data_IF_778659621308
#
_entry.id   IF_778659621308
#
_cell.length_a   1.000
_cell.length_b   1.000
_cell.length_c   1.000
_cell.angle_alpha   90.00
_cell.angle_beta   90.00
_cell.angle_gamma   90.00
#
_symmetry.space_group_name_H-M   'P 1'
#
loop_
_entity.id
_entity.type
_entity.pdbx_description
1 polymer ?
#
# COMPACT_ATOMS: atom_id res chain seq x y z
N UNK A 1 -4.50 -8.76 -34.68
CA UNK A 1 -3.44 -9.70 -33.43
C UNK A 1 -3.71 -11.23 -33.42
N UNK A 2 -2.45 -11.70 -34.35
CA UNK A 2 -2.48 -13.32 -34.39
C UNK A 2 -1.33 -13.76 -34.02
N UNK A 3 -1.67 -14.42 -32.84
CA UNK A 3 -1.04 -14.51 -31.59
C UNK A 3 -0.68 -16.14 -31.94
N UNK A 4 -1.29 -16.70 -33.19
CA UNK A 4 -1.14 -18.05 -33.38
C UNK A 4 -0.44 -18.99 -34.35
N UNK A 5 0.70 -19.12 -34.11
CA UNK A 5 0.92 -20.40 -35.16
C UNK A 5 2.37 -20.40 -35.70
N UNK A 6 2.70 -19.63 -36.06
CA UNK A 6 4.57 -19.19 -36.83
C UNK A 6 5.91 -19.41 -36.53
N UNK A 7 6.15 -18.91 -34.87
CA UNK A 7 7.40 -18.83 -34.20
C UNK A 7 7.55 -19.58 -32.55
N UNK A 8 6.48 -20.23 -32.26
CA UNK A 8 6.14 -20.93 -30.77
C UNK A 8 7.23 -22.06 -30.77
N UNK A 9 8.12 -22.15 -31.42
CA UNK A 9 9.35 -22.94 -30.91
C UNK A 9 9.81 -23.01 -29.95
N UNK A 10 10.28 -21.64 -29.60
CA UNK A 10 11.00 -20.87 -28.26
C UNK A 10 9.79 -21.09 -26.93
N UNK A 11 8.69 -21.73 -27.20
CA UNK A 11 7.72 -21.56 -26.38
C UNK A 11 6.98 -23.46 -25.75
N UNK A 12 8.07 -24.33 -25.99
CA UNK A 12 7.60 -25.59 -26.17
C UNK A 12 8.08 -25.44 -23.89
N UNK A 13 7.36 -25.94 -23.21
CA UNK A 13 8.00 -25.61 -21.74
C UNK A 13 8.69 -26.38 -21.48
N UNK A 14 8.53 -27.37 -21.45
CA UNK A 14 8.30 -29.07 -20.38
C UNK A 14 10.15 -28.87 -20.52
N UNK A 15 11.26 -28.48 -20.95
CA UNK A 15 12.60 -28.62 -21.03
C UNK A 15 13.04 -27.82 -20.49
N UNK A 16 13.22 -26.65 -20.97
CA UNK A 16 14.31 -25.63 -21.17
C UNK A 16 14.16 -24.81 -19.83
N UNK A 17 13.00 -24.60 -19.69
CA UNK A 17 12.79 -23.67 -18.00
C UNK A 17 12.99 -24.32 -16.80
N UNK A 18 13.19 -25.36 -16.71
CA UNK A 18 13.51 -26.11 -15.50
C UNK A 18 15.29 -26.15 -14.78
N UNK A 19 15.89 -25.65 -15.77
CA UNK A 19 17.36 -26.09 -15.87
C UNK A 19 17.97 -24.60 -15.99
N UNK A 20 17.26 -23.55 -16.24
CA UNK A 20 17.32 -21.61 -16.04
C UNK A 20 16.90 -21.17 -15.14
N UNK A 21 17.68 -20.45 -14.62
CA UNK A 21 16.83 -19.29 -13.91
C UNK A 21 16.21 -18.88 -14.71
N UNK A 22 15.19 -18.30 -13.43
CA UNK A 22 13.65 -17.60 -13.98
C UNK A 22 13.79 -15.84 -14.62
N UNK A 23 14.81 -15.09 -14.53
CA UNK A 23 15.61 -14.07 -14.84
C UNK A 23 15.73 -14.35 -16.26
N UNK A 24 16.53 -15.63 -16.46
CA UNK A 24 16.91 -15.81 -17.66
C UNK A 24 15.99 -16.06 -18.86
N UNK A 25 15.35 -16.84 -18.36
CA UNK A 25 13.90 -17.14 -19.10
C UNK A 25 13.09 -15.64 -19.16
N UNK A 26 13.17 -15.17 -18.19
CA UNK A 26 12.12 -13.71 -19.03
C UNK A 26 12.64 -12.99 -19.40
N UNK A 27 13.45 -12.85 -19.80
CA UNK A 27 14.73 -12.37 -21.23
C UNK A 27 14.74 -13.09 -22.32
N UNK A 28 15.02 -14.54 -22.20
CA UNK A 28 14.51 -15.09 -23.98
C UNK A 28 12.82 -15.01 -24.13
N UNK A 29 12.42 -15.17 -23.44
CA UNK A 29 10.74 -15.19 -24.09
C UNK A 29 10.58 -13.67 -24.24
N UNK A 30 11.09 -12.99 -23.60
CA UNK A 30 10.47 -11.23 -23.65
C UNK A 30 11.29 -10.77 -24.98
N UNK A 31 11.94 -11.31 -25.31
CA UNK A 31 13.21 -10.85 -26.33
C UNK A 31 12.65 -11.48 -27.60
N UNK A 32 11.93 -12.69 -27.16
CA UNK A 32 11.21 -12.96 -28.83
C UNK A 32 9.65 -12.32 -28.88
N UNK A 33 9.29 -11.46 -28.18
CA UNK A 33 8.47 -10.38 -28.50
C UNK A 33 7.06 -11.07 -27.62
N UNK A 34 7.23 -12.21 -26.67
CA UNK A 34 6.71 -12.78 -26.18
C UNK A 34 6.05 -11.96 -25.07
N UNK A 35 5.05 -11.51 -24.03
CA UNK A 35 4.72 -11.14 -22.76
C UNK A 35 4.78 -12.07 -21.55
N UNK A 36 6.06 -11.83 -20.84
CA UNK A 36 5.83 -12.67 -19.91
C UNK A 36 6.82 -11.88 -18.63
N UNK A 37 6.69 -12.26 -17.67
CA UNK A 37 7.16 -11.75 -16.59
C UNK A 37 7.96 -12.68 -15.05
N UNK A 38 8.94 -12.66 -14.85
CA UNK A 38 9.46 -14.17 -13.32
C UNK A 38 8.15 -13.55 -11.97
N UNK A 39 7.50 -14.53 -11.58
CA UNK A 39 7.30 -14.34 -10.30
C UNK A 39 8.36 -13.73 -9.43
N UNK A 40 8.01 -12.83 -8.65
CA UNK A 40 8.82 -12.29 -7.74
C UNK A 40 8.45 -11.91 -6.17
N UNK A 41 9.01 -12.17 -5.39
CA UNK A 41 8.94 -12.10 -3.92
C UNK A 41 8.62 -10.86 -3.64
N UNK A 42 7.76 -10.80 -2.91
CA UNK A 42 7.01 -9.15 -2.41
C UNK A 42 8.26 -8.13 -2.42
N UNK A 43 9.13 -8.86 -1.80
CA UNK A 43 10.60 -7.52 -0.96
C UNK A 43 11.08 -6.78 -2.68
N UNK A 44 11.23 -7.92 -3.58
CA UNK A 44 11.65 -8.01 -5.30
C UNK A 44 10.71 -7.10 -5.54
N UNK A 45 9.57 -7.16 -5.77
CA UNK A 45 8.30 -6.80 -6.46
C UNK A 45 8.62 -5.02 -5.56
N UNK A 46 8.04 -4.83 -4.65
CA UNK A 46 8.50 -3.31 -3.87
C UNK A 46 9.51 -2.76 -4.62
N UNK A 47 10.66 -3.19 -4.40
CA UNK A 47 11.76 -3.04 -4.50
C UNK A 47 12.29 -2.69 -6.33
N UNK A 48 11.44 -2.95 -7.27
CA UNK A 48 11.42 -2.99 -8.55
C UNK A 48 11.42 -1.71 -9.08
N UNK A 49 12.35 -1.49 -9.64
CA UNK A 49 12.58 -0.01 -11.10
C UNK A 49 11.36 0.63 -11.18
N UNK A 50 10.14 -0.01 -11.80
CA UNK A 50 8.69 0.60 -11.90
C UNK A 50 7.94 0.81 -10.72
N UNK A 51 8.44 -0.13 -9.42
CA UNK A 51 7.80 0.40 -8.55
C UNK A 51 8.25 1.43 -7.72
N UNK A 52 9.39 1.47 -7.44
CA UNK A 52 9.89 2.65 -7.36
C UNK A 52 10.10 4.63 -8.32
N UNK A 53 10.08 3.87 -9.30
CA UNK A 53 9.61 5.13 -10.33
C UNK A 53 8.00 5.25 -10.26
N UNK A 54 7.55 4.80 -9.61
CA UNK A 54 6.21 4.88 -9.90
C UNK A 54 5.55 5.45 -8.02
N UNK A 55 6.61 5.59 -7.49
CA UNK A 55 6.71 5.75 -6.03
C UNK A 55 5.09 5.17 -5.48
N UNK A 56 5.63 3.89 -5.69
CA UNK A 56 4.30 2.57 -4.96
C UNK A 56 4.32 2.85 -3.68
N UNK A 57 5.60 3.12 -3.00
CA UNK A 57 5.65 2.93 -1.51
C UNK A 57 5.48 4.70 -1.21
N UNK A 58 5.09 4.68 0.32
CA UNK A 58 4.70 6.30 0.70
C UNK A 58 5.42 6.20 1.92
N UNK A 59 5.92 7.07 2.76
CA UNK A 59 6.39 6.69 3.86
C UNK A 59 5.12 7.19 5.28
N UNK A 60 4.78 6.68 5.84
CA UNK A 60 3.73 6.95 6.76
C UNK A 60 4.58 6.92 8.08
N UNK A 61 3.73 7.98 8.76
CA UNK A 61 4.42 7.93 10.72
C UNK A 61 3.11 7.30 11.69
N UNK A 62 3.26 7.27 12.37
CA UNK A 62 2.77 6.67 13.95
C UNK A 62 3.81 7.21 15.02
N UNK A 63 2.93 7.17 16.02
CA UNK A 63 3.67 7.11 17.56
C UNK A 63 4.63 6.07 17.90
N UNK A 64 5.05 5.34 17.21
CA UNK A 64 6.01 3.77 17.14
C UNK A 64 6.72 4.63 15.70
N UNK A 65 7.17 5.17 14.92
CA UNK A 65 7.95 5.52 14.26
C UNK A 65 8.06 5.53 12.29
N UNK A 66 8.51 5.77 11.84
CA UNK A 66 8.04 6.20 10.27
C UNK A 66 8.16 4.48 9.36
N UNK A 67 7.41 3.87 8.82
CA UNK A 67 6.95 2.68 7.89
C UNK A 67 6.59 3.44 6.59
N UNK A 68 6.70 2.57 5.69
CA UNK A 68 6.41 2.09 4.74
C UNK A 68 4.92 1.81 4.28
N UNK A 69 4.08 2.27 3.46
CA UNK A 69 2.64 1.75 3.09
C UNK A 69 3.15 1.97 1.87
N UNK A 70 1.51 0.94 1.19
CA UNK A 70 1.28 1.46 0.00
C UNK A 70 0.37 2.68 -0.25
N UNK A 71 0.96 3.96 -1.31
CA UNK A 71 0.19 4.88 -1.59
C UNK A 71 -1.07 4.33 -2.35
N UNK A 72 -1.78 5.24 -3.26
CA UNK A 72 -2.57 5.03 -3.92
C UNK A 72 -2.78 4.53 -5.06
N UNK A 73 -3.27 3.46 -5.47
CA UNK A 73 -2.53 2.78 -7.32
C UNK A 73 -3.03 3.36 -8.16
N UNK A 74 -3.53 4.67 -8.13
CA UNK A 74 -3.69 5.57 -9.31
C UNK A 74 -2.89 7.03 -8.92
N UNK A 75 -2.23 8.29 -10.07
CA UNK A 75 -1.75 9.02 -10.33
C UNK A 75 -2.54 9.93 -11.26
N UNK A 76 -3.28 11.25 -10.32
CA UNK A 76 -3.51 11.94 -11.08
C UNK A 76 -2.89 13.09 -11.07
N UNK A 77 -3.03 13.89 -12.20
CA UNK A 77 -1.98 14.63 -13.02
C UNK A 77 -2.30 16.11 -11.87
N UNK A 78 -3.82 16.77 -11.93
CA UNK A 78 -4.43 17.76 -10.92
C UNK A 78 -4.68 17.49 -9.93
N UNK A 79 -4.04 16.32 -8.96
CA UNK A 79 -4.45 16.22 -7.45
C UNK A 79 -3.21 15.63 -6.71
N UNK A 80 -2.76 15.51 -5.68
CA UNK A 80 -1.59 15.55 -4.77
C UNK A 80 -2.19 14.00 -4.87
N UNK A 81 -1.54 13.19 -5.16
CA UNK A 81 -1.65 11.37 -4.50
C UNK A 81 -0.69 11.21 -3.31
N UNK A 82 -1.27 11.26 -2.43
CA UNK A 82 -0.21 10.79 -1.02
C UNK A 82 -1.09 10.34 0.11
N UNK A 83 -0.64 9.17 0.80
CA UNK A 83 -1.49 9.35 1.88
C UNK A 83 -1.22 10.52 2.89
N UNK A 84 -2.10 10.99 3.80
CA UNK A 84 -1.70 11.67 5.20
C UNK A 84 -0.53 11.58 5.71
N UNK A 85 0.12 12.38 6.40
CA UNK A 85 1.36 12.36 6.64
C UNK A 85 1.13 11.15 7.86
N UNK A 86 0.18 10.91 8.65
CA UNK A 86 0.25 10.02 10.05
C UNK A 86 -0.47 9.84 10.26
N UNK A 87 -0.64 8.37 11.03
CA UNK A 87 -1.87 7.37 11.41
C UNK A 87 -2.68 7.90 12.82
N UNK A 88 -3.48 8.45 12.80
CA UNK A 88 -4.05 9.50 14.49
C UNK A 88 -4.04 8.31 15.25
N UNK A 89 -3.65 8.73 16.51
CA UNK A 89 -3.77 7.88 17.64
C UNK A 89 -5.54 7.64 17.98
N UNK A 90 -5.43 6.44 19.16
CA UNK A 90 -6.62 6.00 19.27
C UNK A 90 -7.03 7.40 20.57
N UNK A 91 -8.17 7.84 19.85
CA UNK A 91 -8.73 9.12 20.47
C UNK A 91 -8.94 10.36 19.84
N UNK A 92 -7.63 10.59 18.65
CA UNK A 92 -7.06 12.18 18.82
C UNK A 92 -7.89 12.73 18.27
N UNK A 93 -9.37 12.29 17.83
CA UNK A 93 -10.17 13.35 17.23
C UNK A 93 -11.45 13.01 17.94
N UNK A 94 -11.94 12.26 18.81
CA UNK A 94 -13.11 11.90 19.62
C UNK A 94 -13.74 12.63 20.06
N UNK A 95 -13.42 13.65 20.82
CA UNK A 95 -13.99 15.24 21.43
C UNK A 95 -14.35 15.88 20.24
N UNK A 96 -13.48 16.56 19.50
CA UNK A 96 -13.66 17.51 18.42
C UNK A 96 -14.58 16.80 17.30
N UNK A 97 -14.95 15.60 16.94
CA UNK A 97 -16.19 15.16 16.36
C UNK A 97 -17.25 15.58 17.24
N UNK A 98 -17.67 14.77 18.71
CA UNK A 98 -18.35 14.95 19.57
C UNK A 98 -19.10 15.83 19.86
N UNK A 99 -17.95 17.34 19.86
CA UNK A 99 -18.51 18.55 20.20
C UNK A 99 -18.88 19.70 18.40
N UNK A 100 -18.02 18.79 17.46
CA UNK A 100 -18.52 19.91 16.23
C UNK A 100 -18.97 19.12 15.43
N UNK A 101 -19.09 18.48 15.62
CA UNK A 101 -19.67 17.18 14.01
C UNK A 101 -21.02 16.87 14.64
N UNK A 102 -21.35 16.74 15.80
CA UNK A 102 -22.54 15.86 16.83
C UNK A 102 -23.05 16.94 17.46
N UNK A 103 -22.46 17.93 17.75
CA UNK A 103 -23.33 19.11 18.45
C UNK A 103 -23.12 19.10 19.88
N UNK A 104 -22.55 18.02 20.49
CA UNK A 104 -22.89 17.86 22.36
C UNK A 104 -21.71 18.70 22.65
N UNK A 105 -22.44 19.25 23.75
CA UNK A 105 -22.29 20.25 24.58
C UNK A 105 -20.55 19.90 25.30
N UNK A 106 -19.94 20.94 25.90
CA UNK A 106 -18.70 20.36 26.65
C UNK A 106 -19.02 19.27 28.20
N UNK A 107 -19.85 19.72 28.73
CA UNK A 107 -20.49 18.79 30.15
C UNK A 107 -20.47 17.83 29.48
N UNK A 108 -21.41 17.19 28.34
CA UNK A 108 -21.68 15.89 27.71
C UNK A 108 -20.83 15.06 27.13
N UNK A 109 -19.41 15.44 26.60
CA UNK A 109 -18.00 14.97 26.38
C UNK A 109 -17.28 14.77 27.31
N UNK A 110 -17.16 15.27 28.61
CA UNK A 110 -16.56 15.23 29.64
C UNK A 110 -16.95 14.26 30.57
N UNK A 111 -18.85 14.70 30.48
CA UNK A 111 -19.31 12.91 31.14
C UNK A 111 -19.28 11.70 30.48
N UNK A 112 -18.46 11.68 28.72
CA UNK A 112 -18.50 10.81 28.24
C UNK A 112 -16.85 10.34 28.68
N UNK A 113 -16.19 11.07 28.53
CA UNK A 113 -14.52 10.64 29.23
C UNK A 113 -15.00 10.09 30.60
N UNK A 114 -15.47 11.19 31.84
CA UNK A 114 -15.33 10.15 32.67
C UNK A 114 -15.67 9.25 32.79
N UNK A 115 -17.09 8.15 32.07
CA UNK A 115 -17.26 7.09 31.68
C UNK A 115 -16.36 6.16 31.13
N UNK A 116 -15.25 6.51 30.59
CA UNK A 116 -14.71 5.65 30.17
C UNK A 116 -15.25 5.42 28.19
N UNK A 117 -16.19 6.01 28.14
CA UNK A 117 -17.07 5.79 26.93
C UNK A 117 -16.49 6.52 25.60
N UNK A 118 -15.64 7.65 26.01
CA UNK A 118 -14.92 8.08 25.28
C UNK A 118 -13.38 8.26 25.48
N UNK A 119 -12.36 8.06 24.97
CA UNK A 119 -10.93 8.01 24.59
C UNK A 119 -10.42 9.25 24.30
N UNK A 120 -9.10 10.28 24.92
CA UNK A 120 -8.65 11.14 24.77
C UNK A 120 -6.98 10.70 24.86
N UNK A 121 -5.98 11.31 23.87
CA UNK A 121 -4.84 10.93 23.97
C UNK A 121 -3.69 11.24 25.35
N UNK A 122 -4.21 12.63 25.63
CA UNK A 122 -3.76 13.24 26.41
C UNK A 122 -4.48 13.06 28.18
N UNK A 123 -5.48 11.53 28.05
CA UNK A 123 -6.00 11.30 29.37
C UNK A 123 -5.98 10.03 29.49
N UNK A 124 -5.18 9.85 30.72
CA UNK A 124 -4.69 8.17 30.69
C UNK A 124 -5.97 7.08 30.49
N UNK A 125 -5.96 6.22 30.33
CA UNK A 125 -7.14 5.33 30.23
C UNK A 125 -7.82 5.01 31.67
N UNK A 126 -8.99 5.37 31.92
CA UNK A 126 -9.66 5.18 32.75
C UNK A 126 -9.98 3.18 33.02
N UNK A 127 -9.32 2.71 33.89
CA UNK A 127 -8.98 1.21 34.25
C UNK A 127 -10.15 0.70 34.37
#
# INVERSE_FOLDING_TARGET
MRWVHRRCRILCPRRPAADRPAAQCERIISGAGCPCSRYRAVGEAIAGAQSLHRGVMVTAEDGAGSFEVTGLPWRMSAMPTGSGAAAPVLGQHGPVILADVLGNGPAQVEELLGLGALRHPDRPASG
#
